data_IF_370551433267
#
_entry.id   IF_370551433267
#
_cell.length_a   1.000
_cell.length_b   1.000
_cell.length_c   1.000
_cell.angle_alpha   90.00
_cell.angle_beta   90.00
_cell.angle_gamma   90.00
#
_symmetry.space_group_name_H-M   'P 1'
#
loop_
_entity.id
_entity.type
_entity.pdbx_description
1 polymer ?
#
# COMPACT_ATOMS: atom_id res chain seq x y z
N UNK A 1 11.55 -25.38 -0.41
CA UNK A 1 10.38 -25.38 -1.62
C UNK A 1 10.06 -24.21 -2.86
N UNK A 2 10.30 -23.01 -2.68
CA UNK A 2 10.23 -21.74 -3.21
C UNK A 2 11.88 -22.26 -4.22
N UNK A 3 13.02 -22.52 -3.46
CA UNK A 3 13.91 -22.82 -4.73
C UNK A 3 13.88 -23.98 -5.88
N UNK A 4 13.31 -24.69 -5.13
CA UNK A 4 12.92 -26.09 -6.03
C UNK A 4 11.72 -25.34 -7.00
N UNK A 5 11.13 -24.90 -6.72
CA UNK A 5 10.19 -24.13 -7.84
C UNK A 5 10.68 -23.73 -8.69
N UNK A 6 11.65 -22.43 -8.37
CA UNK A 6 12.20 -21.70 -9.25
C UNK A 6 13.18 -22.52 -9.91
N UNK A 7 13.82 -23.58 -10.13
CA UNK A 7 14.27 -24.27 -10.56
C UNK A 7 13.93 -25.30 -11.30
N UNK A 8 12.74 -25.95 -10.89
CA UNK A 8 11.44 -26.31 -12.27
C UNK A 8 11.58 -25.72 -13.28
N UNK A 9 10.95 -24.52 -13.03
CA UNK A 9 10.65 -23.30 -13.90
C UNK A 9 11.83 -22.91 -14.38
N UNK A 10 13.06 -22.95 -14.47
CA UNK A 10 14.58 -22.56 -14.85
C UNK A 10 14.70 -21.37 -14.89
N UNK A 11 13.94 -20.93 -13.82
CA UNK A 11 14.52 -19.78 -13.18
C UNK A 11 15.49 -19.18 -11.95
N UNK A 12 16.40 -20.22 -11.96
CA UNK A 12 17.42 -20.13 -10.78
C UNK A 12 18.42 -18.96 -11.14
N UNK A 13 18.76 -18.47 -11.96
CA UNK A 13 19.12 -16.95 -12.33
C UNK A 13 18.22 -15.59 -12.37
N UNK A 14 17.45 -15.79 -11.61
CA UNK A 14 16.11 -14.88 -12.12
C UNK A 14 17.12 -13.62 -11.60
N UNK A 15 16.83 -12.34 -11.87
CA UNK A 15 17.36 -10.81 -11.48
C UNK A 15 16.34 -10.01 -11.54
N UNK A 16 15.87 -9.16 -10.71
CA UNK A 16 14.32 -8.71 -10.65
C UNK A 16 14.99 -7.25 -10.26
N UNK A 17 14.71 -6.08 -11.04
CA UNK A 17 14.57 -4.61 -10.84
C UNK A 17 13.13 -4.25 -9.88
N UNK A 18 14.35 -3.88 -8.42
CA UNK A 18 12.84 -3.02 -7.97
C UNK A 18 13.24 -1.48 -7.37
N UNK A 19 12.83 -0.95 -7.80
CA UNK A 19 11.85 0.74 -7.46
C UNK A 19 11.75 0.59 -6.28
N UNK A 20 12.30 2.07 -6.13
CA UNK A 20 12.23 2.46 -4.56
C UNK A 20 12.46 4.33 -4.12
N UNK A 21 11.48 4.59 -3.75
CA UNK A 21 11.51 5.89 -3.33
C UNK A 21 12.73 6.61 -2.41
N UNK A 22 13.67 7.11 -2.77
CA UNK A 22 14.48 7.82 -1.98
C UNK A 22 14.45 8.24 -0.86
N UNK A 23 13.44 9.07 -0.67
CA UNK A 23 12.77 9.90 0.67
C UNK A 23 11.93 9.00 1.45
N UNK A 24 11.72 9.50 2.49
CA UNK A 24 10.78 8.89 3.70
C UNK A 24 8.92 9.31 3.00
N UNK A 25 8.27 8.21 2.97
CA UNK A 25 7.00 8.46 2.70
C UNK A 25 5.88 8.20 3.80
N UNK A 26 5.09 8.64 3.88
CA UNK A 26 4.16 8.59 4.50
C UNK A 26 3.63 7.31 4.97
N UNK A 27 3.50 6.35 4.25
CA UNK A 27 3.50 4.65 4.11
C UNK A 27 4.51 3.92 4.70
N UNK A 28 5.83 4.81 4.38
CA UNK A 28 7.43 3.65 4.73
C UNK A 28 8.04 4.61 5.16
N UNK A 29 8.48 5.28 6.03
CA UNK A 29 9.35 6.21 6.87
C UNK A 29 11.07 5.93 6.31
N UNK A 30 11.01 4.57 5.85
CA UNK A 30 12.78 4.25 5.57
C UNK A 30 12.44 2.78 4.44
N UNK A 31 12.07 3.38 3.11
CA UNK A 31 12.16 2.37 1.96
C UNK A 31 13.49 1.57 1.47
N UNK A 32 14.40 2.18 1.37
CA UNK A 32 15.69 1.83 0.83
C UNK A 32 15.98 0.66 1.92
N UNK A 33 15.66 0.61 3.05
CA UNK A 33 16.17 -0.20 4.38
C UNK A 33 14.66 -1.58 4.34
N UNK A 34 13.88 -1.13 3.71
CA UNK A 34 12.74 -2.10 3.58
C UNK A 34 12.71 -2.86 2.09
N UNK A 35 14.00 -2.06 1.09
CA UNK A 35 14.37 -2.70 -0.10
C UNK A 35 15.31 -3.80 0.32
N UNK A 36 16.06 -3.11 0.91
CA UNK A 36 17.47 -4.31 1.36
C UNK A 36 16.88 -5.66 2.14
N UNK A 37 15.55 -5.38 3.03
CA UNK A 37 15.19 -6.60 3.82
C UNK A 37 15.03 -7.16 2.64
N UNK A 38 14.05 -6.80 1.72
CA UNK A 38 13.63 -7.50 0.75
C UNK A 38 14.68 -8.02 -0.28
N UNK A 39 15.87 -7.44 -0.73
CA UNK A 39 16.57 -7.87 -1.16
C UNK A 39 17.51 -9.21 -0.96
N UNK A 40 17.58 -9.45 0.79
CA UNK A 40 17.90 -10.01 1.82
C UNK A 40 17.22 -11.51 1.46
N UNK A 41 15.97 -11.10 1.45
CA UNK A 41 14.66 -12.54 1.63
C UNK A 41 14.73 -13.05 0.69
N UNK A 42 14.79 -12.40 -0.49
CA UNK A 42 14.91 -13.06 -2.32
C UNK A 42 15.98 -13.47 -2.45
N UNK A 43 17.69 -12.90 -2.17
CA UNK A 43 18.76 -13.55 -2.30
C UNK A 43 18.56 -15.08 -1.51
N UNK A 44 17.93 -15.06 -0.65
CA UNK A 44 17.98 -17.00 0.04
C UNK A 44 17.53 -17.59 -0.76
N UNK A 45 16.37 -16.99 -1.20
CA UNK A 45 15.50 -18.24 -2.44
C UNK A 45 16.29 -18.28 -3.88
N UNK A 46 17.40 -17.59 -4.56
CA UNK A 46 18.16 -17.56 -5.08
C UNK A 46 18.00 -16.45 -6.45
N UNK A 47 16.88 -15.90 -5.98
CA UNK A 47 16.81 -14.93 -6.64
C UNK A 47 17.44 -13.22 -6.26
N UNK A 48 17.93 -12.51 -7.57
CA UNK A 48 18.77 -11.20 -7.53
C UNK A 48 17.65 -10.45 -7.31
N UNK A 49 17.77 -9.52 -6.20
CA UNK A 49 17.25 -8.03 -6.73
C UNK A 49 18.07 -6.82 -6.99
N UNK A 50 17.84 -6.09 -8.07
CA UNK A 50 18.74 -5.08 -8.45
C UNK A 50 17.99 -3.50 -7.51
N UNK A 51 18.31 -2.75 -6.74
CA UNK A 51 17.31 -1.74 -6.25
C UNK A 51 17.68 -0.37 -6.97
N UNK A 52 17.27 0.07 -7.40
CA UNK A 52 17.01 1.29 -8.21
C UNK A 52 16.09 2.21 -7.31
N UNK A 53 17.02 3.14 -6.94
CA UNK A 53 16.29 4.50 -6.35
C UNK A 53 15.97 4.99 -7.44
N UNK A 54 14.95 5.91 -7.24
CA UNK A 54 13.80 6.83 -8.15
C UNK A 54 13.17 7.87 -6.77
N UNK A 55 13.56 9.03 -7.94
CA UNK A 55 13.24 10.19 -7.26
C UNK A 55 11.76 10.44 -7.81
N UNK A 56 11.14 10.98 -6.50
CA UNK A 56 9.42 11.31 -6.32
C UNK A 56 8.76 11.90 -7.99
N UNK A 57 9.54 12.90 -8.61
CA UNK A 57 9.35 13.75 -9.82
C UNK A 57 9.22 13.15 -10.74
N UNK A 58 10.31 11.96 -10.94
CA UNK A 58 10.79 11.45 -12.00
C UNK A 58 9.88 9.32 -11.63
N UNK A 59 9.64 9.44 -10.66
CA UNK A 59 9.03 8.04 -10.35
C UNK A 59 7.78 7.68 -11.17
N UNK A 60 6.65 9.05 -11.37
CA UNK A 60 5.57 8.78 -11.81
C UNK A 60 6.04 8.42 -13.29
N UNK A 61 6.58 9.27 -14.11
CA UNK A 61 7.22 9.50 -15.20
C UNK A 61 8.10 8.12 -15.73
N UNK A 62 8.68 7.83 -14.91
CA UNK A 62 9.38 6.26 -15.49
C UNK A 62 8.68 4.94 -15.03
N UNK A 63 7.76 5.16 -14.08
CA UNK A 63 6.91 3.71 -13.61
C UNK A 63 5.57 3.17 -14.94
N UNK A 64 5.49 4.82 -15.80
CA UNK A 64 5.50 4.71 -17.06
C UNK A 64 5.55 3.68 -18.50
N UNK A 65 7.05 3.66 -18.04
CA UNK A 65 7.88 3.07 -18.97
C UNK A 65 8.15 1.50 -18.81
N UNK A 66 7.27 1.08 -17.74
CA UNK A 66 7.35 -0.12 -17.67
C UNK A 66 9.01 -1.07 -17.74
N UNK A 67 9.82 -0.20 -16.77
CA UNK A 67 11.27 -0.66 -16.80
C UNK A 67 11.43 -0.95 -15.83
N UNK A 68 10.25 -1.43 -14.63
CA UNK A 68 10.67 -1.85 -13.10
C UNK A 68 9.74 -3.64 -12.97
N UNK A 69 10.78 -4.34 -13.11
CA UNK A 69 10.01 -5.54 -12.29
C UNK A 69 9.09 -5.82 -11.25
N UNK A 70 9.56 -4.55 -9.90
CA UNK A 70 8.67 -4.70 -8.69
C UNK A 70 8.79 -3.48 -8.77
N UNK A 71 8.02 -2.77 -7.95
CA UNK A 71 8.10 -1.33 -7.21
C UNK A 71 7.35 -1.35 -5.56
N UNK A 72 8.09 -0.33 -4.75
CA UNK A 72 7.34 -0.43 -3.82
C UNK A 72 6.85 1.30 -3.64
N UNK A 73 5.42 0.62 -2.59
CA UNK A 73 4.82 1.63 -3.78
C UNK A 73 3.60 1.93 -2.11
N UNK A 74 2.59 2.38 -1.87
CA UNK A 74 1.47 2.76 -0.75
C UNK A 74 0.33 3.34 -0.68
N UNK A 75 -0.70 3.28 -0.16
CA UNK A 75 -1.99 4.18 -1.12
C UNK A 75 -2.76 4.54 0.47
N UNK A 76 -2.95 5.20 0.57
CA UNK A 76 -3.98 5.52 2.02
C UNK A 76 -5.22 6.09 1.15
N UNK A 77 -6.75 5.59 1.72
CA UNK A 77 -7.72 5.19 1.48
C UNK A 77 -8.20 6.25 2.15
N UNK A 78 -9.78 7.29 1.04
CA UNK A 78 -10.16 8.45 1.50
C UNK A 78 -11.13 7.81 2.31
N UNK A 79 -11.74 6.81 2.08
CA UNK A 79 -13.01 6.21 2.65
C UNK A 79 -12.48 5.07 3.43
N UNK A 80 -13.61 4.46 3.94
CA UNK A 80 -13.55 2.71 4.96
C UNK A 80 -14.30 2.03 3.84
N UNK A 81 -14.21 2.59 2.95
CA UNK A 81 -14.95 1.43 1.93
C UNK A 81 -13.51 0.60 1.21
N UNK A 82 -13.57 -0.88 1.14
CA UNK A 82 -12.95 -1.48 0.63
C UNK A 82 -12.60 -1.06 -1.10
N UNK A 83 -13.37 -0.57 -2.03
CA UNK A 83 -13.27 -0.14 -2.82
C UNK A 83 -12.47 0.93 -3.30
N UNK A 84 -12.40 1.85 -1.65
CA UNK A 84 -11.44 2.95 -2.39
C UNK A 84 -9.86 2.33 -2.20
N UNK A 85 -9.75 1.43 -1.98
CA UNK A 85 -8.29 0.53 -2.40
C UNK A 85 -8.30 -0.53 -3.29
N UNK A 86 -9.17 -1.22 -3.66
CA UNK A 86 -9.16 -2.03 -5.04
C UNK A 86 -9.27 -1.61 -5.99
N UNK A 87 -10.43 -0.48 -6.13
CA UNK A 87 -10.40 -0.11 -8.03
C UNK A 87 -9.34 1.12 -8.49
N UNK A 88 -8.84 1.95 -7.44
CA UNK A 88 -8.11 2.87 -7.47
C UNK A 88 -6.42 2.00 -7.95
N UNK A 89 -6.06 0.87 -7.47
CA UNK A 89 -5.10 0.07 -7.47
C UNK A 89 -4.59 -0.93 -8.54
N UNK A 90 -6.33 -1.67 -8.54
CA UNK A 90 -6.00 -2.75 -8.96
C UNK A 90 -7.46 -3.29 -10.47
N UNK A 91 -8.47 -2.24 -10.28
CA UNK A 91 -9.02 -2.11 -11.59
C UNK A 91 -7.76 -1.82 -13.36
N UNK A 92 -8.78 -2.87 -14.02
CA UNK A 92 -8.77 -2.58 -15.61
C UNK A 92 -8.24 -1.25 -15.96
N UNK A 93 -9.66 -0.10 -15.38
CA UNK A 93 -9.42 0.90 -15.79
C UNK A 93 -8.30 2.19 -15.27
N UNK A 94 -7.97 1.36 -13.85
CA UNK A 94 -6.72 1.80 -13.25
C UNK A 94 -5.83 2.05 -13.92
N UNK A 95 -5.32 1.47 -15.00
CA UNK A 95 -3.88 1.29 -16.04
C UNK A 95 -3.61 2.79 -16.75
N UNK A 96 -5.18 3.12 -17.15
CA UNK A 96 -5.25 4.42 -17.82
C UNK A 96 -4.98 5.46 -16.97
N UNK A 97 -5.48 5.23 -15.84
CA UNK A 97 -5.37 6.74 -14.72
C UNK A 97 -3.83 6.81 -14.26
N UNK A 98 -3.02 5.44 -14.44
CA UNK A 98 -1.62 5.17 -13.87
C UNK A 98 -1.21 4.88 -12.39
N UNK A 99 -2.39 4.63 -11.80
CA UNK A 99 -2.64 4.20 -10.54
C UNK A 99 -2.24 2.58 -10.50
N UNK A 100 -3.05 2.17 -10.93
CA UNK A 100 -2.86 0.62 -11.19
C UNK A 100 -0.92 0.08 -11.58
N UNK A 101 0.00 0.27 -10.85
CA UNK A 101 1.70 -0.02 -10.98
C UNK A 101 1.99 -1.77 -11.22
N UNK A 102 0.81 -2.15 -11.07
CA UNK A 102 1.29 -3.99 -11.71
C UNK A 102 0.86 -4.21 -13.02
N UNK A 103 -0.18 -2.78 -14.02
CA UNK A 103 -0.84 -2.86 -14.93
C UNK A 103 -1.51 -4.27 -15.39
N UNK A 104 -1.80 -5.18 -13.96
CA UNK A 104 -2.57 -6.36 -13.72
C UNK A 104 -4.05 -6.14 -13.88
N UNK A 105 -4.74 -7.28 -15.14
CA UNK A 105 -6.00 -7.01 -15.41
C UNK A 105 -6.96 -7.90 -15.64
N UNK A 106 -7.80 -7.95 -14.45
CA UNK A 106 -8.99 -9.06 -14.61
C UNK A 106 -10.20 -8.88 -14.92
N UNK A 107 -10.93 -9.37 -15.95
CA UNK A 107 -12.07 -9.06 -15.91
C UNK A 107 -13.32 -9.49 -14.84
N UNK A 108 -13.07 -10.42 -14.96
CA UNK A 108 -13.18 -11.71 -13.47
C UNK A 108 -13.65 -10.53 -12.13
N UNK A 109 -12.33 -10.17 -11.41
CA UNK A 109 -12.18 -8.73 -10.49
C UNK A 109 -12.84 -7.98 -10.75
N UNK A 110 -12.87 -7.16 -12.02
CA UNK A 110 -13.58 -5.78 -12.10
C UNK A 110 -14.77 -6.34 -11.74
N UNK A 111 -15.47 -7.04 -12.49
CA UNK A 111 -16.89 -7.82 -12.11
C UNK A 111 -17.31 -7.55 -10.88
N UNK A 112 -16.70 -8.80 -10.05
CA UNK A 112 -16.51 -8.88 -8.70
C UNK A 112 -16.64 -7.17 -7.72
N UNK A 113 -15.77 -6.36 -8.05
CA UNK A 113 -16.07 -5.09 -7.81
C UNK A 113 -17.17 -4.20 -7.90
N UNK A 114 -17.48 -4.49 -9.50
CA UNK A 114 -18.95 -3.78 -9.86
C UNK A 114 -20.40 -4.53 -9.12
N UNK A 115 -20.36 -5.80 -8.24
CA UNK A 115 -20.85 -6.45 -7.93
C UNK A 115 -21.20 -5.87 -6.46
N UNK A 116 -19.99 -6.30 -5.76
CA UNK A 116 -20.34 -5.04 -5.09
C UNK A 116 -20.45 -3.59 -4.32
N UNK A 117 -20.16 -2.97 -5.40
CA UNK A 117 -20.32 -1.30 -5.52
C UNK A 117 -22.04 -1.55 -5.67
N UNK A 118 -22.83 -2.14 -6.31
CA UNK A 118 -24.51 -2.14 -6.89
C UNK A 118 -24.78 -2.80 -6.07
N UNK A 119 -24.41 -3.77 -4.70
CA UNK A 119 -25.30 -3.91 -3.35
C UNK A 119 -25.40 -3.01 -2.69
N UNK A 120 -26.57 -3.04 -1.96
CA UNK A 120 -26.88 -2.27 -0.87
C UNK A 120 -27.00 -3.35 0.24
N UNK A 121 -27.17 -4.40 0.22
CA UNK A 121 -26.96 -5.33 1.49
C UNK A 121 -25.04 -5.34 1.66
N UNK A 122 -24.84 -5.53 2.95
CA UNK A 122 -23.54 -6.03 3.51
C UNK A 122 -23.22 -7.38 3.31
N UNK A 123 -24.23 -8.13 3.59
CA UNK A 123 -23.66 -9.81 3.92
C UNK A 123 -22.95 -10.11 1.53
N UNK A 124 -24.03 -9.22 0.78
CA UNK A 124 -23.37 -9.39 -0.56
C UNK A 124 -21.94 -8.53 -0.56
N UNK A 125 -22.08 -7.15 -0.32
CA UNK A 125 -20.64 -6.90 -0.81
C UNK A 125 -19.60 -7.08 0.28
N UNK A 126 -19.36 -7.72 1.36
CA UNK A 126 -18.29 -8.67 2.35
C UNK A 126 -18.35 -10.10 1.08
N UNK A 127 -19.59 -10.50 1.17
CA UNK A 127 -18.91 -11.94 0.02
C UNK A 127 -18.24 -11.24 -1.50
N UNK A 128 -19.10 -10.27 -1.83
CA UNK A 128 -18.35 -9.69 -2.79
C UNK A 128 -16.36 -9.35 -2.74
N UNK A 129 -16.03 -8.62 -1.92
CA UNK A 129 -14.86 -8.43 -1.36
C UNK A 129 -13.77 -9.72 -1.15
N UNK A 130 -14.30 -10.78 -0.51
CA UNK A 130 -13.80 -11.85 -0.22
C UNK A 130 -13.71 -12.65 -1.13
N UNK A 131 -14.71 -12.53 -2.32
CA UNK A 131 -13.90 -13.37 -3.69
C UNK A 131 -13.20 -12.49 -4.33
N UNK A 132 -12.99 -10.99 -4.63
CA UNK A 132 -12.29 -10.10 -4.67
C UNK A 132 -10.66 -10.52 -4.40
N UNK A 133 -10.65 -10.19 -2.88
CA UNK A 133 -9.52 -11.13 -1.83
C UNK A 133 -8.96 -12.60 -2.52
N UNK A 134 -9.84 -13.45 -2.61
CA UNK A 134 -9.66 -14.65 -3.04
C UNK A 134 -8.54 -15.01 -4.69
N UNK A 135 -9.10 -13.68 -5.51
CA UNK A 135 -8.76 -13.43 -6.54
C UNK A 135 -7.21 -12.87 -6.74
N UNK A 136 -7.01 -12.21 -5.63
CA UNK A 136 -5.70 -11.30 -5.27
C UNK A 136 -4.64 -12.15 -4.60
N UNK A 137 -4.95 -13.38 -3.86
CA UNK A 137 -4.44 -14.02 -3.10
C UNK A 137 -3.89 -14.85 -4.12
N UNK A 138 -4.88 -15.31 -5.16
CA UNK A 138 -4.34 -16.19 -6.61
C UNK A 138 -3.64 -15.48 -7.48
N UNK A 139 -3.30 -14.71 -7.86
CA UNK A 139 -3.04 -13.94 -8.90
C UNK A 139 -1.89 -13.16 -8.41
N UNK A 140 -1.69 -12.38 -7.27
CA UNK A 140 -0.26 -11.88 -6.33
C UNK A 140 -0.09 -10.71 -7.96
N UNK A 141 -1.19 -9.75 -7.99
CA UNK A 141 -0.40 -8.49 -8.68
C UNK A 141 -0.09 -7.52 -7.82
N UNK A 142 0.08 -7.38 -6.44
CA UNK A 142 0.70 -6.86 -5.70
C UNK A 142 0.57 -8.25 -4.10
N UNK A 143 2.11 -7.41 -3.49
CA UNK A 143 2.18 -8.33 -2.04
C UNK A 143 1.78 -7.07 -1.01
N UNK A 144 0.80 -7.30 -0.49
CA UNK A 144 0.79 -6.35 0.65
C UNK A 144 1.88 -6.58 1.84
N UNK A 145 2.54 -5.58 2.47
CA UNK A 145 3.88 -5.36 2.94
C UNK A 145 3.55 -5.24 4.84
N UNK A 146 2.70 -4.36 4.80
CA UNK A 146 2.51 -3.79 6.25
C UNK A 146 0.87 -2.04 6.12
N UNK A 147 0.13 -2.60 7.12
CA UNK A 147 -0.89 -1.01 7.25
C UNK A 147 0.01 -0.20 8.32
N UNK A 148 0.37 0.54 8.34
CA UNK A 148 1.11 1.62 9.14
C UNK A 148 0.22 2.25 10.26
N UNK A 149 0.72 1.99 11.85
CA UNK A 149 0.07 3.26 12.69
C UNK A 149 0.16 4.28 12.50
N UNK A 150 -0.87 5.41 12.60
CA UNK A 150 -0.70 6.56 12.42
C UNK A 150 -0.31 7.12 13.92
N UNK A 151 0.73 7.65 13.88
CA UNK A 151 1.22 7.82 15.51
C UNK A 151 0.71 9.86 15.50
N UNK A 152 0.46 10.75 16.49
CA UNK A 152 0.51 11.26 16.62
C UNK A 152 0.88 12.32 18.26
N UNK A 153 1.54 12.52 18.44
CA UNK A 153 1.89 13.09 19.46
C UNK A 153 1.97 15.18 19.43
N UNK A 154 1.27 15.52 20.74
CA UNK A 154 0.76 16.65 21.56
C UNK A 154 1.06 16.41 22.38
N UNK A 155 0.94 17.94 23.37
CA UNK A 155 1.21 18.42 24.52
C UNK A 155 -0.16 18.29 25.39
N UNK A 156 0.60 17.51 26.94
CA UNK A 156 -0.65 17.13 27.49
C UNK A 156 -1.99 18.09 27.99
N UNK A 157 -1.29 19.25 27.63
CA UNK A 157 -2.40 20.41 27.65
C UNK A 157 -2.87 20.99 26.59
N UNK A 158 -3.20 20.37 25.53
CA UNK A 158 -3.55 20.34 24.72
C UNK A 158 -4.95 19.28 24.51
N UNK A 159 -6.43 19.60 24.56
CA UNK A 159 -7.45 18.55 24.39
C UNK A 159 -8.29 19.41 23.06
N UNK A 160 -9.28 17.89 22.89
CA UNK A 160 -10.11 18.16 21.67
C UNK A 160 -9.67 17.95 20.48
N UNK A 161 -8.63 17.25 20.33
CA UNK A 161 -7.83 16.58 19.47
C UNK A 161 -8.38 15.41 18.97
N UNK A 162 -8.81 15.44 17.53
CA UNK A 162 -9.45 14.04 17.25
C UNK A 162 -8.79 13.47 15.59
N UNK A 163 -8.19 12.33 16.09
CA UNK A 163 -7.38 11.73 14.86
C UNK A 163 -9.00 11.47 13.65
N UNK A 164 -8.61 11.86 12.61
CA UNK A 164 -9.24 11.22 11.54
C UNK A 164 -8.19 10.00 11.02
N UNK A 165 -9.11 9.02 10.78
CA UNK A 165 -8.36 8.06 10.24
C UNK A 165 -7.90 8.24 8.77
N UNK A 166 -8.68 8.96 8.01
CA UNK A 166 -8.94 9.32 6.47
C UNK A 166 -7.37 10.47 6.11
N UNK A 167 -6.75 10.68 7.12
CA UNK A 167 -5.83 11.57 6.70
C UNK A 167 -5.46 12.74 7.92
N UNK A 168 -6.51 13.52 7.60
CA UNK A 168 -6.49 14.91 7.99
C UNK A 168 -6.61 14.93 9.85
N UNK A 169 -5.83 15.79 10.50
CA UNK A 169 -6.25 16.10 11.98
C UNK A 169 -7.25 17.38 12.09
N UNK A 170 -8.18 17.24 12.59
CA UNK A 170 -9.37 18.14 12.77
C UNK A 170 -9.00 18.86 13.95
N UNK A 171 -8.32 20.07 13.61
CA UNK A 171 -8.44 21.05 15.22
C UNK A 171 -9.98 21.84 15.34
N UNK A 172 -10.28 21.92 14.74
CA UNK A 172 -11.29 22.24 15.35
C UNK A 172 -12.12 21.61 16.51
N UNK A 173 -12.40 22.30 17.63
CA UNK A 173 -12.74 22.03 18.85
C UNK A 173 -11.60 21.39 19.78
N UNK A 174 -9.82 22.01 19.42
CA UNK A 174 -8.60 21.68 19.79
C UNK A 174 -8.76 23.32 21.01
N UNK A 175 -8.12 23.06 22.01
CA UNK A 175 -7.87 24.02 23.21
C UNK A 175 -7.02 23.47 24.00
N UNK A 176 -7.03 24.78 24.49
CA UNK A 176 -5.52 24.43 25.55
C UNK A 176 -6.09 24.46 26.97
N UNK A 177 -6.19 23.60 27.82
CA UNK A 177 -6.46 23.51 29.28
C UNK A 177 -5.64 24.35 30.01
N UNK A 178 -6.28 25.11 30.56
CA UNK A 178 -5.60 26.50 31.98
C UNK A 178 -4.65 25.00 32.56
N UNK A 179 -3.52 25.52 33.30
CA UNK A 179 -2.62 24.35 34.25
C UNK A 179 -3.79 25.59 35.55
N UNK A 180 -4.98 24.99 36.05
CA UNK A 180 -5.62 25.76 37.21
C UNK A 180 -3.74 25.23 38.15
N UNK A 181 -3.05 26.16 38.96
CA UNK A 181 -1.71 26.44 39.45
C UNK A 181 -2.22 25.22 40.14
N UNK A 182 -1.06 24.44 39.87
CA UNK A 182 -1.14 23.32 41.08
C UNK A 182 -0.20 24.05 42.34
N UNK A 183 -1.23 23.23 43.43
CA UNK A 183 -1.02 23.65 44.49
C UNK A 183 0.66 23.04 44.90
N UNK A 184 1.73 23.33 44.83
CA UNK A 184 2.91 22.98 45.23
C UNK A 184 2.45 22.32 46.32
N UNK A 185 3.13 21.03 46.88
CA UNK A 185 2.86 20.51 48.34
C UNK A 185 3.39 21.21 49.17
#
# INVERSE_FOLDING_TARGET
KSREQLKALGLENLTLKLWVPTRSQAWNPSPLKTAELIQADMAQVGVKVVIVPVEGRFQEARLMDMSHDLTLSGWATDSNDPDSFFRPLLSCAAIHSQTNLAHWCDPKFDSVLRKALSSQQLAARIEAYDEAQSILAQELPILPLASSLRLQAYRYDIKGLVLSPFGNASFAGVYREKQDEVKKP
#
